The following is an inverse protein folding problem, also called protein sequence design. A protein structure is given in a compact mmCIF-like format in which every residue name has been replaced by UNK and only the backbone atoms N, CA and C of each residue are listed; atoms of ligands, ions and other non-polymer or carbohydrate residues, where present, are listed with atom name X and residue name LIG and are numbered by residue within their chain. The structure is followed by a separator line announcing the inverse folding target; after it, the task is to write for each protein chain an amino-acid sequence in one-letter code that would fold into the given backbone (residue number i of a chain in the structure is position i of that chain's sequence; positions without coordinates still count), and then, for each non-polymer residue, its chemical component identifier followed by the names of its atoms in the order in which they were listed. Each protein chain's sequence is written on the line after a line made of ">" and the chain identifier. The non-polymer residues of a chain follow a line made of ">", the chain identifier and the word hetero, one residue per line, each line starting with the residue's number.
data_IF_509940193443
#
_entry.id   IF_509940193443
#
_cell.length_a   1.000
_cell.length_b   1.000
_cell.length_c   1.000
_cell.angle_alpha   90.00
_cell.angle_beta   90.00
_cell.angle_gamma   90.00
#
_symmetry.space_group_name_H-M   'P 1'
#
loop_
_entity.id
_entity.type
_entity.pdbx_description
1 polymer ?
#
# COMPACT_ATOMS: atom_id res chain seq x y z
N UNK A 1 -0.90 26.49 10.97
CA UNK A 1 -0.44 25.45 11.81
C UNK A 1 -0.65 24.49 10.91
N UNK A 2 -0.18 23.77 10.38
CA UNK A 2 -0.34 22.57 9.27
C UNK A 2 -0.79 21.37 10.01
N UNK A 3 -1.28 20.58 9.72
CA UNK A 3 -1.56 18.99 10.41
C UNK A 3 -0.22 18.03 10.51
N UNK A 4 0.72 18.43 9.96
CA UNK A 4 2.05 18.37 9.58
C UNK A 4 3.21 18.51 10.70
N UNK A 5 3.01 19.89 10.79
CA UNK A 5 3.67 20.71 12.11
C UNK A 5 3.28 20.37 13.15
N UNK A 6 1.94 20.05 13.60
CA UNK A 6 1.20 19.25 15.32
C UNK A 6 1.81 18.06 15.41
N UNK A 7 2.18 17.65 14.18
CA UNK A 7 2.61 16.56 14.34
C UNK A 7 3.89 16.36 14.92
N UNK A 8 4.73 16.33 14.29
CA UNK A 8 6.21 16.62 14.44
C UNK A 8 6.46 17.23 15.76
N UNK A 9 5.75 18.05 16.26
CA UNK A 9 5.49 18.30 17.20
C UNK A 9 5.32 17.77 18.79
N UNK A 10 4.35 16.75 18.29
CA UNK A 10 3.95 15.69 18.87
C UNK A 10 4.98 14.39 19.28
N UNK A 11 5.57 14.54 18.37
CA UNK A 11 6.33 13.60 18.21
C UNK A 11 8.03 13.82 18.69
N UNK A 12 8.68 15.05 18.84
CA UNK A 12 9.58 15.56 19.69
C UNK A 12 10.13 15.14 20.75
N UNK A 13 9.43 15.29 21.66
CA UNK A 13 9.55 15.10 23.43
C UNK A 13 9.53 13.17 22.99
N UNK A 14 9.61 12.41 22.54
CA UNK A 14 9.87 10.87 22.17
C UNK A 14 11.46 11.12 22.12
N UNK A 15 11.85 12.28 21.75
CA UNK A 15 13.57 11.80 21.48
C UNK A 15 14.38 12.17 22.73
N UNK A 16 13.64 13.23 23.93
CA UNK A 16 14.08 13.97 24.96
C UNK A 16 13.98 12.32 25.90
N UNK A 17 13.53 11.55 25.75
CA UNK A 17 12.86 10.48 27.23
C UNK A 17 14.04 10.48 27.70
N UNK A 18 14.24 10.61 29.20
CA UNK A 18 15.75 9.38 30.10
C UNK A 18 15.99 7.76 29.34
N UNK A 19 14.67 7.25 28.86
CA UNK A 19 15.19 6.05 28.35
C UNK A 19 15.87 6.10 26.95
N UNK A 20 15.97 6.68 26.64
CA UNK A 20 17.14 7.08 24.94
C UNK A 20 17.99 7.92 25.71
N UNK A 21 17.97 8.41 26.65
CA UNK A 21 19.55 9.42 27.09
C UNK A 21 20.70 8.40 27.14
N UNK A 22 20.67 7.36 27.54
CA UNK A 22 21.55 6.28 26.89
C UNK A 22 21.25 5.50 25.47
N UNK A 23 22.15 4.96 25.22
CA UNK A 23 22.04 3.95 24.16
C UNK A 23 21.49 4.48 22.52
N UNK A 24 22.62 3.74 22.06
CA UNK A 24 22.04 3.62 20.53
C UNK A 24 20.47 3.54 19.48
N UNK A 25 19.23 3.68 20.56
CA UNK A 25 18.27 3.54 20.30
C UNK A 25 17.81 4.98 19.73
N UNK A 26 18.31 6.35 20.13
CA UNK A 26 18.10 7.27 19.61
C UNK A 26 18.09 7.72 17.93
N UNK A 27 19.04 7.53 17.72
CA UNK A 27 19.26 7.87 15.85
C UNK A 27 17.77 6.71 15.21
N UNK A 28 17.54 5.48 16.12
CA UNK A 28 16.54 4.29 15.45
C UNK A 28 15.20 5.19 15.89
N UNK A 29 15.03 5.94 16.83
CA UNK A 29 13.92 6.41 17.21
C UNK A 29 13.55 8.16 16.33
N UNK A 30 14.92 8.52 15.81
CA UNK A 30 14.75 9.60 15.16
C UNK A 30 14.64 9.29 13.95
N UNK A 31 14.96 8.02 13.27
CA UNK A 31 14.87 7.84 11.79
C UNK A 31 12.92 6.93 11.70
N UNK A 32 12.75 6.41 12.82
CA UNK A 32 11.31 6.02 12.78
C UNK A 32 10.38 7.40 12.77
N UNK A 33 10.55 8.17 13.50
CA UNK A 33 10.04 9.38 13.51
C UNK A 33 10.24 10.29 12.17
N UNK A 34 11.05 10.10 11.60
CA UNK A 34 11.28 10.92 10.14
C UNK A 34 10.21 9.69 9.19
N UNK A 35 10.74 9.06 9.11
CA UNK A 35 9.68 7.99 8.58
C UNK A 35 8.52 8.04 8.37
N UNK A 36 7.45 8.19 9.85
CA UNK A 36 5.94 8.34 10.34
C UNK A 36 5.70 9.81 9.64
N UNK A 37 6.81 10.33 9.68
CA UNK A 37 6.41 12.04 9.41
C UNK A 37 6.43 11.69 7.73
N UNK A 38 7.18 11.27 6.79
CA UNK A 38 6.70 10.80 5.81
C UNK A 38 6.27 10.20 5.03
N UNK A 39 5.79 9.18 5.94
CA UNK A 39 4.22 8.46 5.39
C UNK A 39 2.96 9.38 5.67
N UNK A 40 3.08 10.23 7.00
CA UNK A 40 1.52 11.22 7.10
C UNK A 40 1.82 11.88 6.04
N UNK A 41 2.63 12.33 5.31
CA UNK A 41 3.00 13.64 4.37
C UNK A 41 2.76 12.91 2.63
N UNK A 42 2.31 11.70 2.79
CA UNK A 42 2.08 10.83 1.54
C UNK A 42 3.57 10.60 0.67
N UNK A 43 4.54 11.01 1.68
CA UNK A 43 6.03 9.99 1.05
C UNK A 43 6.41 8.67 1.33
N UNK A 44 5.66 7.96 0.46
CA UNK A 44 6.51 6.58 0.72
C UNK A 44 7.50 6.05 0.34
N UNK A 45 8.54 5.77 1.32
CA UNK A 45 10.11 5.02 1.11
C UNK A 45 9.81 4.00 -0.44
N UNK A 46 10.80 3.74 -1.03
CA UNK A 46 11.09 2.57 -2.05
C UNK A 46 10.81 1.31 -1.27
N UNK A 47 11.79 1.17 0.39
CA UNK A 47 11.04 -0.17 0.90
C UNK A 47 9.95 -0.08 1.23
N UNK A 48 9.33 0.59 1.64
CA UNK A 48 7.50 0.63 2.14
C UNK A 48 6.83 0.08 1.08
N UNK A 49 7.05 0.84 -0.23
CA UNK A 49 6.76 0.03 -1.84
C UNK A 49 6.60 -1.37 -2.15
N UNK A 50 7.84 -1.95 -1.43
CA UNK A 50 8.28 -3.26 -1.65
C UNK A 50 7.67 -4.43 -0.59
N UNK A 51 7.54 -3.77 0.40
CA UNK A 51 7.32 -4.68 1.20
C UNK A 51 5.32 -4.81 1.81
N UNK A 52 4.91 -3.53 1.70
CA UNK A 52 3.02 -3.93 0.78
C UNK A 52 2.99 -4.45 -0.21
N UNK A 53 3.30 -6.01 0.32
CA UNK A 53 2.02 -6.92 -0.62
C UNK A 53 0.86 -6.23 0.00
N UNK A 54 0.46 -5.41 -1.03
CA UNK A 54 -1.18 -4.18 -0.60
C UNK A 54 -1.63 -5.01 -0.72
N UNK A 55 -3.26 -5.37 0.29
CA UNK A 55 -4.14 -5.87 0.37
C UNK A 55 -4.86 -6.27 -1.06
N UNK A 56 -4.68 -5.38 -1.89
CA UNK A 56 -5.18 -5.26 -2.79
C UNK A 56 -4.25 -6.24 -4.19
N UNK A 57 -2.83 -6.11 -3.78
CA UNK A 57 -2.25 -7.65 -4.78
C UNK A 57 -2.49 -8.49 -4.65
N UNK A 58 -2.90 -8.98 -3.33
CA UNK A 58 -3.33 -9.90 -2.83
C UNK A 58 -5.01 -10.80 -3.22
N UNK A 59 -5.77 -8.91 -3.48
CA UNK A 59 -7.17 -9.47 -4.02
C UNK A 59 -7.41 -9.89 -5.60
N UNK A 60 -5.80 -9.04 -6.12
CA UNK A 60 -5.63 -9.29 -7.67
C UNK A 60 -5.01 -10.49 -7.79
N UNK A 61 -4.28 -11.09 -7.03
CA UNK A 61 -3.78 -12.50 -7.43
C UNK A 61 -5.17 -13.43 -7.07
N UNK A 62 -5.75 -13.41 -5.53
CA UNK A 62 -6.64 -14.24 -5.69
C UNK A 62 -8.12 -14.54 -6.41
N UNK A 63 -7.51 -13.51 -7.21
CA UNK A 63 -9.42 -13.17 -8.24
C UNK A 63 -8.72 -14.02 -9.41
N UNK A 64 -7.28 -13.94 -9.85
CA UNK A 64 -6.08 -14.60 -11.03
C UNK A 64 -6.19 -15.87 -10.57
N UNK A 65 -6.71 -16.62 -9.43
CA UNK A 65 -6.38 -17.86 -9.37
C UNK A 65 -7.32 -18.88 -8.69
N UNK A 66 -8.97 -17.49 -9.03
CA UNK A 66 -10.15 -18.43 -9.05
C UNK A 66 -10.56 -18.25 -10.54
N UNK A 67 -10.25 -17.35 -11.40
CA UNK A 67 -10.47 -17.75 -13.16
C UNK A 67 -9.52 -18.97 -13.46
N UNK A 68 -8.55 -19.13 -13.18
CA UNK A 68 -7.62 -20.04 -13.51
C UNK A 68 -8.44 -21.38 -12.85
N UNK A 69 -8.76 -21.54 -11.89
CA UNK A 69 -9.75 -22.74 -11.23
C UNK A 69 -10.76 -22.76 -11.84
N UNK A 70 -11.84 -21.92 -12.77
CA UNK A 70 -13.09 -21.66 -13.49
C UNK A 70 -12.32 -22.44 -14.92
N UNK A 71 -11.11 -22.66 -15.38
CA UNK A 71 -10.67 -22.80 -16.56
C UNK A 71 -10.27 -21.85 -17.43
N UNK A 72 -10.32 -20.48 -16.96
CA UNK A 72 -9.24 -20.12 -18.17
C UNK A 72 -8.34 -19.24 -18.25
N UNK A 73 -7.73 -19.73 -19.41
CA UNK A 73 -6.48 -19.64 -20.34
C UNK A 73 -5.68 -18.50 -19.65
N UNK A 74 -4.67 -18.74 -19.23
CA UNK A 74 -3.47 -17.38 -19.07
C UNK A 74 -3.36 -16.10 -19.97
N UNK A 75 -3.71 -16.61 -21.31
CA UNK A 75 -3.92 -15.10 -21.94
C UNK A 75 -4.95 -14.16 -21.56
N UNK A 76 -5.90 -14.76 -21.45
CA UNK A 76 -7.49 -13.56 -20.79
C UNK A 76 -7.46 -13.23 -19.24
N UNK A 77 -6.68 -14.51 -18.12
CA UNK A 77 -6.75 -14.13 -16.98
C UNK A 77 -6.65 -12.38 -16.94
N UNK A 78 -5.27 -12.13 -17.00
CA UNK A 78 -4.60 -10.58 -17.11
C UNK A 78 -5.75 -9.46 -17.50
N UNK A 79 -6.85 -9.87 -18.46
CA UNK A 79 -7.47 -8.98 -18.97
C UNK A 79 -8.75 -8.74 -18.19
N UNK A 80 -9.33 -9.96 -17.91
CA UNK A 80 -10.55 -9.77 -16.98
C UNK A 80 -10.04 -9.83 -15.87
N UNK A 81 -9.02 -9.85 -14.96
CA UNK A 81 -8.62 -8.98 -13.67
C UNK A 81 -8.25 -7.51 -13.48
N UNK A 82 -7.55 -7.14 -14.50
CA UNK A 82 -8.01 -5.57 -14.88
C UNK A 82 -9.12 -4.93 -15.32
N UNK A 83 -10.21 -5.63 -16.07
CA UNK A 83 -11.60 -5.36 -15.71
C UNK A 83 -12.44 -5.26 -14.81
N UNK A 84 -12.50 -6.96 -13.79
CA UNK A 84 -13.03 -6.54 -12.65
C UNK A 84 -12.27 -5.26 -11.59
N UNK A 85 -10.99 -5.29 -11.87
CA UNK A 85 -10.68 -4.15 -10.65
C UNK A 85 -10.87 -2.76 -11.41
N UNK A 86 -11.23 -2.51 -12.23
CA UNK A 86 -11.82 -1.35 -13.17
C UNK A 86 -12.94 -1.14 -12.14
N UNK A 87 -14.19 -2.17 -12.34
CA UNK A 87 -15.27 -2.65 -11.42
C UNK A 87 -15.29 -2.12 -10.56
N UNK A 88 -14.46 -2.40 -9.59
CA UNK A 88 -14.58 -2.47 -7.97
C UNK A 88 -13.93 -1.06 -7.73
N UNK A 89 -13.22 -0.41 -8.59
CA UNK A 89 -12.59 1.15 -8.51
C UNK A 89 -13.60 2.01 -8.74
N UNK A 90 -14.52 1.75 -9.75
CA UNK A 90 -15.74 2.24 -10.08
C UNK A 90 -16.98 2.69 -9.14
N UNK A 91 -16.99 1.77 -8.31
CA UNK A 91 -17.94 1.36 -7.09
C UNK A 91 -18.01 2.64 -6.43
N UNK A 92 -19.28 3.33 -5.92
CA UNK A 92 -19.02 4.28 -4.99
C UNK A 92 -18.48 3.93 -4.03
N UNK A 93 -17.77 5.25 -3.01
CA UNK A 93 -17.03 4.97 -1.68
C UNK A 93 -17.34 3.51 -1.00
N UNK A 94 -18.75 3.55 -0.19
CA UNK A 94 -19.24 2.76 0.04
C UNK A 94 -19.31 1.70 0.01
N UNK A 95 -19.43 1.40 -0.97
CA UNK A 95 -19.35 -0.25 -1.94
C UNK A 95 -18.44 -0.97 -2.19
N UNK A 96 -17.31 0.33 -2.29
CA UNK A 96 -15.75 -0.68 -2.55
C UNK A 96 -15.22 -1.48 -1.45
N UNK A 97 -14.28 -2.45 -1.80
CA UNK A 97 -14.02 -3.44 -0.69
C UNK A 97 -12.79 -2.39 -0.02
N UNK A 98 -12.62 -3.01 1.01
CA UNK A 98 -11.74 -2.56 2.02
C UNK A 98 -10.01 -2.32 1.89
N UNK A 99 -9.87 -3.08 0.70
CA UNK A 99 -8.51 -3.18 -0.04
C UNK A 99 -8.70 -1.85 -0.57
N UNK A 100 -9.47 -1.52 -1.12
CA UNK A 100 -9.16 -0.51 -2.17
C UNK A 100 -9.51 1.08 -0.76
N UNK A 101 -8.04 1.59 -0.91
CA UNK A 101 -7.76 2.91 -0.37
C UNK A 101 -8.39 3.69 -0.69
N UNK A 102 -9.36 5.09 -0.26
CA UNK A 102 -10.16 5.98 -0.47
C UNK A 102 -9.80 6.69 -0.95
N UNK A 103 -8.12 7.04 -1.13
CA UNK A 103 -7.05 7.77 -2.09
C UNK A 103 -6.66 7.32 -3.35
N UNK A 104 -7.45 5.85 -3.88
CA UNK A 104 -7.38 5.08 -5.26
C UNK A 104 -8.75 5.69 -5.82
N UNK A 105 -8.26 6.72 -6.78
CA UNK A 105 -9.35 7.08 -7.25
C UNK A 105 -8.74 6.96 -9.18
N UNK A 106 -7.92 6.18 -9.10
CA UNK A 106 -7.65 5.30 -10.43
C UNK A 106 -7.09 4.21 -10.12
N UNK A 107 -7.79 3.46 -11.42
CA UNK A 107 -7.59 2.11 -11.94
C UNK A 107 -6.32 1.84 -12.17
N UNK A 108 -5.28 0.66 -11.48
CA UNK A 108 -4.09 0.40 -12.46
C UNK A 108 -3.95 0.02 -13.94
N UNK A 109 -3.10 0.42 -14.29
CA UNK A 109 -3.30 -0.25 -16.01
C UNK A 109 -2.75 -1.64 -15.94
N UNK A 110 -3.26 -2.02 -17.00
CA UNK A 110 -3.03 -3.56 -17.73
C UNK A 110 -2.13 -3.91 -17.37
N UNK A 111 -0.83 -2.97 -17.81
CA UNK A 111 0.86 -3.53 -17.73
C UNK A 111 1.26 -3.87 -16.10
N UNK A 112 0.59 -3.22 -15.16
CA UNK A 112 1.02 -2.78 -13.48
C UNK A 112 0.55 -3.89 -12.96
N UNK A 113 -1.06 -4.57 -13.42
CA UNK A 113 -1.23 -5.60 -13.20
C UNK A 113 -0.86 -6.99 -13.93
N UNK A 114 -0.33 -6.92 -15.14
CA UNK A 114 0.18 -7.86 -15.60
C UNK A 114 1.78 -8.25 -14.36
N UNK A 115 2.52 -7.12 -13.96
CA UNK A 115 3.41 -7.36 -13.34
C UNK A 115 3.28 -8.00 -12.02
N UNK A 116 2.64 -7.56 -11.01
CA UNK A 116 2.13 -8.33 -10.24
C UNK A 116 1.76 -9.74 -10.33
N UNK A 117 0.80 -9.93 -10.88
CA UNK A 117 0.27 -11.45 -11.27
C UNK A 117 1.72 -12.01 -11.50
N UNK A 118 2.54 -11.56 -12.06
CA UNK A 118 3.87 -12.12 -12.77
C UNK A 118 4.94 -12.72 -11.46
N UNK A 119 4.84 -11.58 -10.41
CA UNK A 119 5.76 -11.58 -9.55
C UNK A 119 5.45 -13.01 -8.48
N UNK A 120 4.10 -13.12 -8.48
CA UNK A 120 3.16 -13.77 -7.62
C UNK A 120 3.09 -15.42 -8.58
N UNK A 121 3.47 -15.27 -9.57
CA UNK A 121 3.98 -16.53 -10.66
C UNK A 121 2.05 -17.33 -10.71
N UNK A 122 1.38 -16.28 -10.64
CA UNK A 122 -0.23 -16.77 -11.28
C UNK A 122 0.11 -16.08 -12.81
#
# INVERSE_FOLDING_TARGET
>A
MDALELYVIYLEPITVLPALRRDELRPLTLSAIREATRRKAGIISGKDRVDEVSERDVALVEKARALKLEGMSRRYVTTEVHRWFKQQVAKPYKQRPAWISQETDKALSRKRVEAILKQHRV
#
